data_IF_306572949342
#
_entry.id   IF_306572949342
#
_cell.length_a   1.000
_cell.length_b   1.000
_cell.length_c   1.000
_cell.angle_alpha   90.00
_cell.angle_beta   90.00
_cell.angle_gamma   90.00
#
_symmetry.space_group_name_H-M   'P 1'
#
loop_
_entity.id
_entity.type
_entity.pdbx_description
1 polymer ?
#
# COMPACT_ATOMS: atom_id res chain seq x y z
N UNK A 1 -7.75 20.95 -1.95
CA UNK A 1 -8.57 19.68 -1.76
C UNK A 1 -7.73 18.80 -1.26
N UNK A 2 -7.46 18.52 -0.14
CA UNK A 2 -6.13 17.82 0.51
C UNK A 2 -5.93 16.35 0.00
N UNK A 3 -4.93 15.76 -0.18
CA UNK A 3 -4.85 14.52 -0.66
C UNK A 3 -5.89 13.17 0.07
N UNK A 4 -6.25 13.65 1.54
CA UNK A 4 -7.36 12.69 2.01
C UNK A 4 -8.34 12.86 1.32
N UNK A 5 -8.93 13.92 1.10
CA UNK A 5 -10.30 14.00 0.39
C UNK A 5 -10.22 13.47 -1.09
N UNK A 6 -9.12 13.42 -1.34
CA UNK A 6 -8.98 12.84 -3.09
C UNK A 6 -9.10 11.29 -3.02
N UNK A 7 -8.32 10.80 -1.87
CA UNK A 7 -8.49 9.23 -1.71
C UNK A 7 -9.50 8.68 -0.86
N UNK A 8 -10.34 9.73 -0.51
CA UNK A 8 -11.87 9.07 -0.17
C UNK A 8 -12.63 9.05 -1.50
N UNK A 9 -12.77 10.11 -2.25
CA UNK A 9 -13.85 10.23 -3.49
C UNK A 9 -13.49 9.06 -4.32
N UNK A 10 -11.78 8.69 -4.86
CA UNK A 10 -11.47 7.57 -5.28
C UNK A 10 -12.02 6.37 -4.64
N UNK A 11 -11.81 6.46 -3.65
CA UNK A 11 -12.26 4.79 -3.27
C UNK A 11 -13.90 4.56 -3.26
N UNK A 12 -14.60 5.72 -3.00
CA UNK A 12 -16.07 5.43 -3.32
C UNK A 12 -16.21 5.44 -4.84
N UNK A 13 -15.56 5.89 -5.88
CA UNK A 13 -15.89 5.81 -7.22
C UNK A 13 -14.98 4.22 -7.71
N UNK A 14 -14.83 3.31 -6.86
CA UNK A 14 -13.87 2.49 -7.18
C UNK A 14 -12.80 2.58 -8.14
N UNK A 15 -12.44 4.20 -8.56
CA UNK A 15 -11.25 4.29 -9.12
C UNK A 15 -9.92 3.78 -8.41
N UNK A 16 -9.38 2.61 -8.75
CA UNK A 16 -8.45 1.91 -8.02
C UNK A 16 -7.03 2.64 -8.88
N UNK A 17 -7.15 2.89 -9.94
CA UNK A 17 -5.85 3.50 -10.36
C UNK A 17 -5.77 4.73 -9.68
N UNK A 18 -6.24 6.24 -9.92
CA UNK A 18 -6.77 6.96 -8.70
C UNK A 18 -6.26 7.25 -7.22
N UNK A 19 -6.32 6.16 -6.66
CA UNK A 19 -5.98 5.58 -5.27
C UNK A 19 -4.44 5.17 -5.23
N UNK A 20 -4.14 4.58 -6.43
CA UNK A 20 -2.65 4.05 -6.47
C UNK A 20 -2.01 5.15 -6.68
N UNK A 21 -2.24 6.37 -7.93
CA UNK A 21 -1.21 7.38 -7.73
C UNK A 21 -1.49 8.10 -6.77
N UNK A 22 -2.18 8.75 -5.84
CA UNK A 22 -2.83 9.19 -4.81
C UNK A 22 -1.49 8.59 -3.94
N UNK A 23 -1.89 7.64 -3.41
CA UNK A 23 -1.06 6.57 -2.99
C UNK A 23 0.51 6.33 -2.94
N UNK A 24 0.78 6.43 -3.97
CA UNK A 24 2.36 6.75 -4.71
C UNK A 24 2.78 8.49 -4.40
N UNK A 25 2.18 9.04 -4.50
CA UNK A 25 2.20 10.70 -4.69
C UNK A 25 2.86 10.87 -2.93
N UNK A 26 1.68 10.48 -1.81
CA UNK A 26 1.87 10.73 -0.74
C UNK A 26 3.09 9.74 -0.09
N UNK A 27 3.50 8.70 -0.51
CA UNK A 27 4.22 7.76 -0.47
C UNK A 27 5.91 8.35 -0.43
N UNK A 28 5.77 8.83 -1.87
CA UNK A 28 7.28 9.31 -2.44
C UNK A 28 7.53 11.14 -2.09
N UNK A 29 6.39 11.83 -1.44
CA UNK A 29 6.46 12.99 -0.46
C UNK A 29 6.63 12.25 1.29
N UNK A 30 6.37 11.60 1.21
CA UNK A 30 7.01 11.02 2.95
C UNK A 30 7.93 10.56 3.11
N UNK A 31 9.11 11.26 3.32
CA UNK A 31 10.22 10.49 4.15
C UNK A 31 10.03 10.24 5.53
N UNK A 32 8.66 9.66 5.34
CA UNK A 32 8.46 9.17 6.54
C UNK A 32 9.29 8.57 8.11
N UNK A 33 9.79 8.86 8.89
CA UNK A 33 10.46 8.04 10.00
C UNK A 33 9.75 7.13 11.12
N UNK A 34 8.12 7.20 10.38
CA UNK A 34 6.94 6.65 10.91
C UNK A 34 6.98 5.33 10.54
N UNK A 35 7.35 4.54 10.77
CA UNK A 35 6.98 2.83 10.60
C UNK A 35 5.36 2.55 10.33
N UNK A 36 5.34 2.29 11.00
CA UNK A 36 3.40 2.48 11.11
C UNK A 36 2.54 3.09 9.76
N UNK A 37 2.92 4.49 9.64
CA UNK A 37 2.62 5.27 8.47
C UNK A 37 2.46 4.65 7.45
N UNK A 38 3.94 4.24 7.00
CA UNK A 38 4.31 3.46 5.80
C UNK A 38 3.83 2.01 5.65
N UNK A 39 4.09 1.10 6.71
CA UNK A 39 3.12 -0.12 6.79
C UNK A 39 1.29 0.28 6.25
N UNK A 40 0.61 0.99 6.72
CA UNK A 40 -0.28 1.22 6.14
C UNK A 40 -0.73 1.91 4.89
N UNK A 41 0.19 2.81 4.52
CA UNK A 41 0.22 3.11 3.17
C UNK A 41 0.41 2.20 2.29
N UNK A 42 1.53 1.03 2.18
CA UNK A 42 1.88 0.04 1.72
C UNK A 42 0.89 -1.13 1.71
N UNK A 43 0.09 -1.08 2.85
CA UNK A 43 -1.04 -2.34 2.97
C UNK A 43 -2.60 -1.93 1.53
N UNK A 44 -2.22 -0.14 1.83
CA UNK A 44 -3.50 0.30 1.30
C UNK A 44 -3.29 0.00 -0.24
N UNK A 45 -2.02 0.24 -0.89
CA UNK A 45 -1.77 0.20 -2.09
C UNK A 45 -1.60 -0.94 -2.75
N UNK A 46 -1.03 -1.72 -2.08
CA UNK A 46 -1.26 -3.16 -1.52
C UNK A 46 -3.06 -3.86 -2.46
N UNK A 47 -3.62 -3.46 -1.93
CA UNK A 47 -5.30 -3.61 -1.94
C UNK A 47 -5.70 -2.94 -3.67
N UNK A 48 -5.25 -2.05 -3.55
CA UNK A 48 -5.90 -1.25 -4.78
C UNK A 48 -5.05 -1.97 -6.10
N UNK A 49 -3.52 -2.27 -5.93
CA UNK A 49 -3.31 -3.01 -7.14
C UNK A 49 -3.40 -4.81 -7.05
N UNK A 50 -3.83 -5.04 -6.21
CA UNK A 50 -4.36 -6.42 -6.11
C UNK A 50 -5.60 -6.29 -7.02
N UNK A 51 -6.53 -5.53 -6.81
CA UNK A 51 -7.73 -4.95 -7.61
C UNK A 51 -7.54 -4.86 -8.92
N UNK A 52 -6.61 -4.14 -9.16
CA UNK A 52 -6.02 -4.21 -10.51
C UNK A 52 -5.21 -4.90 -11.44
N UNK A 53 -5.12 -6.14 -10.23
CA UNK A 53 -4.29 -7.11 -11.19
C UNK A 53 -3.17 -7.25 -11.50
N UNK A 54 -2.76 -6.01 -10.42
CA UNK A 54 -1.13 -4.98 -10.66
C UNK A 54 -0.08 -6.51 -9.95
N UNK A 55 0.08 -7.85 -10.33
CA UNK A 55 0.34 -8.65 -9.09
C UNK A 55 2.31 -8.18 -8.88
N UNK A 56 2.68 -7.72 -9.91
CA UNK A 56 4.29 -7.37 -9.54
C UNK A 56 4.58 -5.86 -9.14
N UNK A 57 3.96 -4.87 -9.03
CA UNK A 57 3.45 -3.85 -8.02
C UNK A 57 2.91 -4.31 -6.21
N UNK A 58 2.29 -5.27 -6.48
CA UNK A 58 1.99 -6.02 -5.18
C UNK A 58 3.18 -6.83 -4.60
N UNK A 59 4.07 -7.48 -5.04
CA UNK A 59 5.18 -7.95 -4.59
C UNK A 59 6.19 -7.07 -4.10
N UNK A 60 6.38 -6.08 -5.17
CA UNK A 60 7.41 -4.95 -4.76
C UNK A 60 7.06 -4.30 -3.16
N UNK A 61 5.35 -4.11 -3.27
CA UNK A 61 4.89 -3.47 -1.74
C UNK A 61 5.43 -4.18 -0.66
N UNK A 62 5.22 -5.66 -1.06
CA UNK A 62 5.20 -6.85 -0.03
C UNK A 62 6.51 -6.97 0.50
N UNK A 63 7.42 -6.75 -0.74
CA UNK A 63 9.44 -6.75 -0.24
C UNK A 63 9.37 -5.52 0.24
N UNK A 64 8.69 -4.06 0.21
CA UNK A 64 9.20 -2.99 0.87
C UNK A 64 8.79 -3.20 2.69
N UNK A 65 7.20 -3.90 2.43
CA UNK A 65 6.91 -3.98 4.28
C UNK A 65 7.56 -4.79 4.57
N UNK A 66 8.57 -5.75 4.27
CA UNK A 66 8.80 -6.80 4.95
C UNK A 66 10.23 -5.67 5.32
N UNK A 67 10.94 -5.11 4.68
CA UNK A 67 12.20 -4.14 5.08
C UNK A 67 12.36 -3.80 5.82
N UNK A 68 10.70 -3.06 6.09
CA UNK A 68 10.59 -2.12 7.36
C UNK A 68 10.50 -2.89 8.63
N UNK A 69 10.30 -4.00 8.45
CA UNK A 69 10.25 -5.25 9.93
C UNK A 69 8.96 -5.84 10.09
N UNK A 70 7.76 -5.19 9.35
CA UNK A 70 6.69 -5.62 9.24
C UNK A 70 6.47 -7.04 8.28
N UNK A 71 5.73 -8.42 9.12
CA UNK A 71 5.93 -9.48 9.03
C UNK A 71 4.19 -9.71 8.99
N UNK A 72 3.57 -10.20 7.81
CA UNK A 72 2.52 -10.01 7.38
C UNK A 72 2.16 -11.64 7.93
N UNK A 73 1.69 -11.87 9.00
CA UNK A 73 1.44 -12.79 9.69
C UNK A 73 -0.07 -12.53 9.97
N UNK A 74 -1.39 -13.56 9.56
CA UNK A 74 -2.83 -13.98 10.40
C UNK A 74 -2.78 -15.31 9.97
N UNK A 75 -4.01 -15.91 10.75
CA UNK A 75 -3.59 -16.75 10.68
C UNK A 75 -4.36 -18.41 9.53
N UNK A 76 -4.27 -17.59 8.46
CA UNK A 76 -5.07 -18.02 7.36
C UNK A 76 -4.06 -17.48 5.96
N UNK A 77 -2.56 -17.20 5.78
CA UNK A 77 -2.52 -16.10 5.60
C UNK A 77 -1.49 -16.33 4.40
N UNK A 78 -0.78 -15.53 3.38
CA UNK A 78 0.39 -14.59 2.53
C UNK A 78 1.44 -14.93 3.76
N UNK A 79 1.90 -15.93 3.71
CA UNK A 79 3.21 -16.40 3.87
C UNK A 79 4.36 -15.51 2.72
N UNK A 80 4.98 -14.52 3.89
CA UNK A 80 6.45 -14.32 3.20
C UNK A 80 7.58 -15.39 4.29
N UNK A 81 8.27 -16.45 3.60
CA UNK A 81 9.06 -17.08 4.29
C UNK A 81 10.28 -16.44 3.85
N UNK A 82 11.27 -16.13 4.19
CA UNK A 82 12.77 -16.43 4.52
C UNK A 82 13.76 -15.43 4.06
N UNK A 83 14.98 -15.42 4.44
CA UNK A 83 16.15 -14.86 5.25
C UNK A 83 15.72 -14.27 6.61
#
# INVERSE_FOLDING_TARGET
MGDLVKYLLAIEHNNHDEVIEILTSIIDKKQSNNKTEMIILLKSRIKAYFRNKKYQSVLNDCVKLRSIGYIIADDKHISIIEA
#
